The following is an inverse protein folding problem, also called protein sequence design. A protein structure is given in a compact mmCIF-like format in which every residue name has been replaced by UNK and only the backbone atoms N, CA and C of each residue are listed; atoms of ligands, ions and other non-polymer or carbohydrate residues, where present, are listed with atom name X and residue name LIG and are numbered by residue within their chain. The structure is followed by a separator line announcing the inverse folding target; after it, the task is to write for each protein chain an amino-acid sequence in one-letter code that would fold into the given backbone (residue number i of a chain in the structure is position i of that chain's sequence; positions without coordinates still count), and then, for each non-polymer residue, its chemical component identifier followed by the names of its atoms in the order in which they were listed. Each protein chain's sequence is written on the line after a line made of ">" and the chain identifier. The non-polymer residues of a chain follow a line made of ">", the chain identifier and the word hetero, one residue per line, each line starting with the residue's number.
data_IF_751907096124
#
_entry.id   IF_751907096124
#
_cell.length_a   1.000
_cell.length_b   1.000
_cell.length_c   1.000
_cell.angle_alpha   90.00
_cell.angle_beta   90.00
_cell.angle_gamma   90.00
#
_symmetry.space_group_name_H-M   'P 1'
#
loop_
_entity.id
_entity.type
_entity.pdbx_description
1 polymer ?
#
# COMPACT_ATOMS: atom_id res chain seq x y z
N UNK A 1 12.32 -8.51 2.01
CA UNK A 1 12.83 -7.34 1.49
C UNK A 1 13.24 -6.96 2.91
N UNK A 2 14.72 -7.11 2.81
CA UNK A 2 15.41 -6.37 4.23
C UNK A 2 15.31 -4.72 4.01
N UNK A 3 14.04 -4.52 4.51
CA UNK A 3 13.38 -2.80 4.54
C UNK A 3 14.87 -1.83 4.90
N UNK A 4 15.32 -0.95 4.40
CA UNK A 4 16.21 0.18 4.27
C UNK A 4 15.71 0.64 5.62
N UNK A 5 15.42 0.91 6.53
CA UNK A 5 14.85 1.49 7.97
C UNK A 5 15.85 2.08 8.34
N UNK A 6 15.68 3.42 8.00
CA UNK A 6 17.04 4.52 8.82
C UNK A 6 15.68 4.74 10.19
N UNK A 7 16.27 4.02 11.45
CA UNK A 7 15.40 3.69 12.64
C UNK A 7 15.14 5.59 13.02
N UNK A 8 14.00 5.89 13.06
CA UNK A 8 14.09 7.27 13.71
C UNK A 8 14.43 8.33 13.28
N UNK A 9 14.24 8.64 12.11
CA UNK A 9 15.08 9.55 11.00
C UNK A 9 13.78 10.77 11.21
N UNK A 10 12.64 10.46 11.57
CA UNK A 10 11.75 11.83 12.13
C UNK A 10 11.75 12.42 12.87
N UNK A 11 12.04 11.61 14.62
CA UNK A 11 12.62 12.41 15.66
C UNK A 11 13.63 12.94 15.73
N UNK A 12 14.76 12.61 14.97
CA UNK A 12 16.43 13.44 14.99
C UNK A 12 16.05 14.43 14.24
N UNK A 13 15.43 14.83 12.86
CA UNK A 13 15.46 15.65 12.40
C UNK A 13 14.76 16.39 12.69
N UNK A 14 13.40 16.06 13.65
CA UNK A 14 12.35 16.96 14.87
C UNK A 14 13.25 17.60 16.15
N UNK A 15 13.95 16.90 16.24
CA UNK A 15 14.86 17.50 17.29
C UNK A 15 15.86 18.75 17.37
N UNK A 16 16.50 18.38 16.35
CA UNK A 16 17.16 19.53 15.67
C UNK A 16 16.40 21.01 14.97
N UNK A 17 15.20 20.72 14.44
CA UNK A 17 14.18 21.71 14.21
C UNK A 17 13.70 22.74 15.33
N UNK A 18 13.40 21.37 16.31
CA UNK A 18 12.72 21.91 17.36
C UNK A 18 13.89 22.89 17.96
N UNK A 19 15.24 22.63 18.48
CA UNK A 19 15.68 22.99 19.21
C UNK A 19 16.49 24.75 18.26
N UNK A 20 16.26 24.25 16.76
CA UNK A 20 16.38 25.47 16.44
C UNK A 20 15.15 26.72 15.95
N UNK A 21 14.34 26.36 16.23
CA UNK A 21 12.76 26.54 16.77
C UNK A 21 12.89 27.73 18.19
N UNK A 22 12.96 26.70 19.22
CA UNK A 22 13.32 27.80 20.21
C UNK A 22 14.40 28.80 20.34
N UNK A 23 15.49 28.54 19.73
CA UNK A 23 16.84 29.68 19.46
C UNK A 23 16.14 30.64 18.86
N UNK A 24 15.02 30.76 17.78
CA UNK A 24 14.75 31.40 16.33
C UNK A 24 13.52 32.29 17.53
N UNK A 25 12.44 31.91 18.33
CA UNK A 25 11.62 32.02 19.22
C UNK A 25 12.15 33.04 20.31
N UNK A 26 13.27 32.60 20.98
CA UNK A 26 13.84 33.26 22.08
C UNK A 26 14.25 34.86 20.98
N UNK A 27 15.18 34.62 20.11
CA UNK A 27 16.27 35.41 19.42
C UNK A 27 15.22 36.62 19.16
N UNK A 28 13.93 36.54 18.02
CA UNK A 28 13.27 37.19 17.39
C UNK A 28 11.93 37.96 18.38
N UNK A 29 12.00 37.02 19.59
CA UNK A 29 10.88 37.52 20.33
C UNK A 29 9.55 36.94 19.29
N UNK A 30 9.06 36.05 18.53
CA UNK A 30 8.12 35.30 18.33
C UNK A 30 8.08 33.95 18.39
N UNK A 31 6.69 33.89 18.45
CA UNK A 31 5.86 32.33 18.18
C UNK A 31 6.70 31.49 16.82
N UNK A 32 6.99 30.48 16.91
CA UNK A 32 7.73 29.55 15.65
C UNK A 32 6.95 28.53 15.41
N UNK A 33 6.12 28.03 14.21
CA UNK A 33 5.78 27.11 14.09
C UNK A 33 6.60 26.11 13.02
N UNK A 34 6.72 24.72 13.32
CA UNK A 34 7.69 23.88 12.67
C UNK A 34 6.67 23.13 12.03
N UNK A 35 6.43 23.50 10.50
CA UNK A 35 5.52 22.32 9.27
C UNK A 35 6.57 21.41 8.45
N UNK A 36 5.93 20.37 8.75
CA UNK A 36 6.49 18.82 8.80
C UNK A 36 5.68 18.04 7.33
N UNK A 37 6.02 18.12 6.16
CA UNK A 37 5.31 17.22 5.08
C UNK A 37 4.97 15.86 5.35
N UNK A 38 5.17 15.07 6.66
CA UNK A 38 4.52 13.66 6.86
C UNK A 38 3.18 13.75 7.12
N UNK A 39 2.97 12.39 6.44
CA UNK A 39 1.57 11.84 5.65
C UNK A 39 1.68 10.23 6.29
N UNK A 40 0.35 9.83 6.56
CA UNK A 40 0.28 8.63 7.26
C UNK A 40 -0.09 7.44 5.93
N UNK A 41 0.01 7.91 4.94
CA UNK A 41 0.18 6.55 3.87
C UNK A 41 1.19 5.80 3.92
N UNK A 42 2.04 5.88 4.67
CA UNK A 42 3.65 4.89 4.92
C UNK A 42 3.26 4.45 6.60
N UNK A 43 2.29 4.28 6.95
CA UNK A 43 2.52 4.18 8.84
C UNK A 43 2.51 1.92 8.56
N UNK A 44 2.21 1.51 7.85
CA UNK A 44 2.28 0.30 7.81
C UNK A 44 3.93 -0.30 8.08
N UNK A 45 5.03 0.53 7.64
CA UNK A 45 6.45 0.53 7.16
C UNK A 45 7.08 1.10 8.41
N UNK A 46 6.81 2.41 8.52
CA UNK A 46 7.35 3.79 9.07
C UNK A 46 6.24 3.55 10.54
N UNK A 47 6.72 3.42 11.72
CA UNK A 47 5.51 4.18 13.02
C UNK A 47 5.41 5.49 13.19
N UNK A 48 6.98 6.06 12.57
CA UNK A 48 7.28 7.16 12.73
C UNK A 48 6.26 8.91 12.04
N UNK A 49 5.31 8.10 11.04
CA UNK A 49 4.78 9.15 10.66
C UNK A 49 3.06 8.86 11.15
N UNK A 50 2.46 8.90 12.36
CA UNK A 50 1.22 8.56 12.99
C UNK A 50 1.21 10.01 13.61
N UNK A 51 -0.07 10.37 14.01
CA UNK A 51 -0.57 11.48 14.90
C UNK A 51 -0.02 11.13 16.17
N UNK A 52 0.07 9.85 17.16
CA UNK A 52 0.41 9.82 18.21
C UNK A 52 1.55 10.07 18.63
N UNK A 53 2.63 8.99 17.32
CA UNK A 53 3.90 9.76 17.14
C UNK A 53 4.60 11.17 17.19
N UNK A 54 4.01 11.93 16.84
CA UNK A 54 4.23 13.61 16.94
C UNK A 54 3.48 14.43 17.91
N UNK A 55 2.85 13.60 18.37
CA UNK A 55 1.72 13.94 19.19
C UNK A 55 3.19 13.59 20.72
N UNK A 56 3.21 12.45 21.19
CA UNK A 56 4.16 11.70 22.03
C UNK A 56 5.65 12.76 22.06
N UNK A 57 5.75 12.80 20.71
CA UNK A 57 7.55 13.81 20.19
C UNK A 57 7.57 14.85 20.89
N UNK A 58 6.06 15.72 20.56
CA UNK A 58 5.97 17.32 20.73
C UNK A 58 5.98 17.57 22.22
N UNK A 59 5.35 16.36 22.75
CA UNK A 59 5.17 16.37 24.61
C UNK A 59 6.59 16.50 25.46
N UNK A 60 7.36 15.36 25.03
CA UNK A 60 8.59 15.11 25.27
C UNK A 60 9.72 16.21 24.79
N UNK A 61 9.60 16.91 24.14
CA UNK A 61 10.45 18.00 23.70
C UNK A 61 9.83 19.23 24.48
N UNK A 62 8.62 19.22 25.00
CA UNK A 62 7.69 20.74 25.31
C UNK A 62 8.43 20.52 27.14
N UNK A 63 8.27 18.97 27.18
CA UNK A 63 9.07 18.61 28.64
C UNK A 63 10.52 19.00 29.21
N UNK A 64 11.17 19.05 27.99
CA UNK A 64 12.59 19.29 27.67
C UNK A 64 13.10 20.04 27.97
N UNK A 65 12.15 21.44 27.87
CA UNK A 65 12.83 22.74 27.07
C UNK A 65 11.67 24.00 27.59
N UNK A 66 12.73 24.93 28.03
CA UNK A 66 11.59 25.78 28.27
C UNK A 66 11.03 26.82 27.29
N UNK A 67 10.22 27.55 27.46
CA UNK A 67 9.77 28.17 26.10
C UNK A 67 8.90 27.46 25.28
N UNK A 68 8.65 26.65 25.31
CA UNK A 68 8.16 25.34 24.64
C UNK A 68 6.82 25.84 24.09
N UNK A 69 5.98 25.94 25.25
CA UNK A 69 4.49 27.26 24.97
C UNK A 69 5.07 27.92 23.30
N UNK A 70 5.73 28.93 23.33
CA UNK A 70 6.15 29.71 21.90
C UNK A 70 5.92 28.79 20.27
N UNK A 71 6.19 27.17 20.39
CA UNK A 71 6.88 26.27 19.38
C UNK A 71 5.71 24.99 19.33
N UNK A 72 5.21 25.20 18.11
CA UNK A 72 4.03 24.21 17.84
C UNK A 72 4.45 23.93 16.38
N UNK A 73 3.84 22.35 16.51
CA UNK A 73 4.09 21.28 15.07
C UNK A 73 2.55 21.76 14.47
N UNK A 74 2.84 21.83 12.84
CA UNK A 74 2.06 21.91 11.46
C UNK A 74 2.17 20.70 10.89
N UNK A 75 1.12 20.02 10.79
CA UNK A 75 1.58 18.18 10.09
C UNK A 75 0.50 18.42 8.98
N UNK A 76 0.09 19.13 7.70
CA UNK A 76 -1.36 19.77 6.79
C UNK A 76 -1.08 18.13 6.63
N UNK A 77 -0.61 16.85 6.04
CA UNK A 77 -0.70 16.01 5.56
C UNK A 77 -0.84 14.45 6.21
N UNK A 78 -0.65 14.46 7.65
CA UNK A 78 -0.50 13.76 8.72
C UNK A 78 -1.50 12.58 8.18
N UNK A 79 -2.93 12.96 8.07
CA UNK A 79 -4.09 12.29 7.69
C UNK A 79 -4.53 12.03 6.76
N UNK A 80 -3.36 12.89 5.75
CA UNK A 80 -3.18 12.70 4.07
C UNK A 80 -2.68 11.20 3.64
N UNK A 81 -2.87 11.50 2.25
CA UNK A 81 -1.71 10.57 1.48
C UNK A 81 -1.57 10.98 0.12
N UNK A 82 -0.80 10.25 -1.02
CA UNK A 82 -0.08 11.03 -1.92
C UNK A 82 -1.19 12.02 -2.71
N UNK A 83 -2.36 11.51 -2.67
CA UNK A 83 -3.35 11.78 -3.59
C UNK A 83 -3.84 13.26 -3.22
N UNK A 84 -3.77 13.48 -1.38
CA UNK A 84 -4.09 14.41 -1.17
C UNK A 84 -3.04 15.68 -1.05
N UNK A 85 -1.61 15.21 -1.46
CA UNK A 85 -0.21 15.91 -0.90
C UNK A 85 -0.34 16.62 -2.87
N UNK A 86 -0.98 15.91 -3.99
CA UNK A 86 -0.31 16.51 -5.26
C UNK A 86 -2.44 17.43 -5.27
N UNK A 87 -3.54 16.99 -4.69
CA UNK A 87 -4.97 18.19 -4.73
C UNK A 87 -4.14 19.25 -4.29
N UNK A 88 -3.70 19.45 -2.68
CA UNK A 88 -2.23 20.30 -2.05
C UNK A 88 -1.68 21.55 -3.45
N UNK A 89 -1.14 20.46 -3.94
CA UNK A 89 0.21 21.11 -5.28
C UNK A 89 -0.62 21.77 -6.39
N UNK A 90 -1.62 21.27 -6.50
CA UNK A 90 -2.19 21.38 -7.71
C UNK A 90 -3.19 22.87 -7.39
N UNK A 91 -3.17 23.39 -5.89
CA UNK A 91 -4.14 24.36 -5.56
C UNK A 91 -2.69 25.48 -5.35
N UNK A 92 -1.33 24.73 -4.85
CA UNK A 92 -0.24 25.77 -4.35
C UNK A 92 0.44 26.29 -5.91
N UNK A 93 0.74 25.35 -6.75
CA UNK A 93 1.74 25.73 -8.28
C UNK A 93 0.37 26.74 -8.78
N UNK A 94 -1.33 26.82 -8.85
CA UNK A 94 -2.04 27.81 -9.08
C UNK A 94 -1.66 28.83 -8.43
N UNK A 95 -1.16 29.00 -7.10
CA UNK A 95 -1.58 30.06 -6.44
C UNK A 95 0.54 31.01 -6.85
N UNK A 96 0.69 30.50 -6.94
CA UNK A 96 2.44 30.56 -7.26
C UNK A 96 2.97 30.72 -8.71
N UNK A 97 1.74 30.81 -9.60
CA UNK A 97 2.15 30.72 -11.06
C UNK A 97 3.54 29.72 -11.42
N UNK A 98 3.19 28.97 -11.00
CA UNK A 98 4.37 27.73 -11.27
C UNK A 98 3.72 26.60 -12.08
N UNK A 99 4.42 26.22 -13.08
CA UNK A 99 4.33 25.03 -13.73
C UNK A 99 4.37 23.54 -12.97
N UNK A 100 3.11 23.06 -12.28
CA UNK A 100 2.51 21.54 -11.83
C UNK A 100 4.01 20.35 -12.42
N UNK A 101 3.71 20.56 -13.91
CA UNK A 101 4.36 19.13 -14.37
C UNK A 101 6.12 18.86 -14.71
N UNK A 102 6.17 20.80 -14.66
CA UNK A 102 7.63 21.23 -14.65
C UNK A 102 8.73 20.53 -13.16
N UNK A 103 7.53 20.81 -12.37
CA UNK A 103 8.03 20.41 -10.52
C UNK A 103 7.66 19.07 -10.42
N UNK A 104 6.50 18.31 -10.72
CA UNK A 104 6.78 16.81 -10.26
C UNK A 104 7.51 15.69 -11.17
N UNK A 105 7.77 16.69 -12.98
CA UNK A 105 8.81 16.01 -13.53
C UNK A 105 10.37 15.80 -12.75
N UNK A 106 11.14 16.94 -12.26
CA UNK A 106 12.38 16.57 -11.35
C UNK A 106 12.06 16.18 -10.08
N UNK A 107 11.04 15.13 -9.18
CA UNK A 107 10.80 14.46 -8.45
C UNK A 107 11.06 12.83 -8.83
N UNK A 108 11.79 12.61 -7.99
CA UNK A 108 11.70 10.68 -8.21
C UNK A 108 11.66 10.18 -6.72
N UNK A 109 10.80 8.80 -6.65
CA UNK A 109 10.54 8.34 -5.43
C UNK A 109 10.83 6.86 -5.31
N UNK A 110 11.66 6.42 -6.56
CA UNK A 110 11.70 4.83 -6.78
C UNK A 110 12.49 4.69 -5.84
N UNK A 111 12.85 3.33 -5.10
CA UNK A 111 13.72 2.48 -4.47
C UNK A 111 14.19 1.37 -4.76
N UNK A 112 13.71 1.38 -6.66
CA UNK A 112 14.58 0.18 -7.87
C UNK A 112 14.65 0.53 -8.71
N UNK A 113 15.13 2.25 -9.42
CA UNK A 113 15.65 2.55 -10.51
C UNK A 113 16.35 1.66 -11.68
N UNK A 114 15.87 1.88 -12.82
CA UNK A 114 17.16 1.20 -13.68
C UNK A 114 18.71 1.65 -13.70
N UNK A 115 19.44 1.63 -14.78
CA UNK A 115 20.50 2.05 -14.52
C UNK A 115 20.77 3.24 -15.50
N UNK A 116 19.63 4.20 -15.81
CA UNK A 116 19.16 5.49 -16.12
C UNK A 116 18.73 6.70 -15.18
N UNK A 117 18.44 6.11 -14.09
CA UNK A 117 17.78 6.69 -13.11
C UNK A 117 16.05 6.74 -13.04
N UNK A 118 15.49 5.90 -14.15
CA UNK A 118 13.69 5.50 -14.24
C UNK A 118 13.95 4.33 -13.44
N UNK A 119 12.00 5.48 -13.15
CA UNK A 119 11.58 4.40 -12.11
C UNK A 119 11.00 3.09 -12.79
N UNK A 120 10.80 2.25 -12.24
CA UNK A 120 10.87 1.10 -12.76
C UNK A 120 8.94 0.81 -12.74
N UNK A 121 8.37 1.75 -11.26
CA UNK A 121 7.19 1.08 -11.69
C UNK A 121 6.50 0.15 -11.12
N UNK A 122 7.53 -0.29 -9.78
CA UNK A 122 6.99 -1.65 -9.26
C UNK A 122 7.50 -1.90 -7.83
N UNK A 123 8.11 -0.43 -7.22
CA UNK A 123 8.81 -0.15 -5.71
C UNK A 123 7.21 0.31 -5.41
N UNK A 124 7.12 -0.27 -3.77
CA UNK A 124 5.99 0.78 -2.90
C UNK A 124 5.74 2.15 -3.29
N UNK A 125 6.44 2.74 -3.09
CA UNK A 125 6.87 4.14 -3.84
C UNK A 125 6.58 4.62 -5.43
N UNK A 126 6.70 3.85 -6.10
CA UNK A 126 5.92 3.74 -7.34
C UNK A 126 4.69 4.09 -7.51
N UNK A 127 4.30 2.99 -6.70
CA UNK A 127 2.80 2.25 -7.07
C UNK A 127 2.03 3.45 -6.49
N UNK A 128 2.38 3.99 -5.19
CA UNK A 128 1.30 4.66 -4.36
C UNK A 128 1.60 6.11 -5.02
N UNK A 129 2.43 6.31 -5.57
CA UNK A 129 2.66 7.71 -6.41
C UNK A 129 1.57 7.60 -8.07
N UNK A 130 2.06 6.39 -8.89
CA UNK A 130 1.08 6.28 -9.87
C UNK A 130 -0.30 6.08 -9.82
N UNK A 131 -0.99 6.02 -8.63
CA UNK A 131 -2.23 5.93 -7.85
C UNK A 131 -2.98 7.26 -7.98
N UNK A 132 -1.93 7.67 -6.76
CA UNK A 132 -2.13 9.20 -6.52
C UNK A 132 -2.06 10.12 -7.79
N UNK A 133 -1.43 10.24 -8.67
CA UNK A 133 -1.64 10.76 -10.52
C UNK A 133 -2.68 10.16 -11.02
N UNK A 134 -3.07 9.10 -11.42
CA UNK A 134 -4.30 8.45 -11.92
C UNK A 134 -5.23 8.76 -11.14
N UNK A 135 -5.61 8.74 -9.65
CA UNK A 135 -6.34 9.39 -8.71
C UNK A 135 -7.24 11.27 -8.98
N UNK A 136 -6.18 12.19 -9.15
CA UNK A 136 -6.14 12.98 -9.87
C UNK A 136 -6.64 13.44 -11.28
N UNK A 137 -6.43 12.06 -12.05
CA UNK A 137 -7.22 12.32 -12.96
C UNK A 137 -5.88 12.57 -14.36
N UNK A 138 -4.44 12.80 -13.98
CA UNK A 138 -3.34 12.76 -14.49
C UNK A 138 -2.60 11.65 -15.09
N UNK A 139 -1.48 11.56 -15.95
CA UNK A 139 -0.39 10.86 -16.15
C UNK A 139 0.39 11.89 -15.32
N UNK A 140 1.71 10.64 -14.27
CA UNK A 140 2.41 11.55 -13.64
C UNK A 140 3.88 11.77 -15.17
N UNK A 141 4.20 13.01 -14.73
CA UNK A 141 5.06 13.59 -15.63
C UNK A 141 6.85 12.70 -15.26
N UNK A 142 7.22 11.97 -14.60
CA UNK A 142 8.36 11.61 -14.76
C UNK A 142 8.43 10.04 -15.56
N UNK A 143 9.74 9.87 -16.07
CA UNK A 143 9.50 8.98 -16.71
C UNK A 143 10.30 7.75 -16.33
N UNK A 144 9.28 6.96 -16.67
CA UNK A 144 9.14 5.27 -16.48
C UNK A 144 9.57 4.52 -17.05
N UNK A 145 10.12 2.95 -16.81
CA UNK A 145 11.04 2.52 -17.93
C UNK A 145 10.24 1.64 -18.60
N UNK A 146 8.79 1.84 -18.40
CA UNK A 146 7.61 1.14 -19.02
C UNK A 146 6.77 2.19 -19.35
N UNK A 147 5.68 2.37 -20.47
CA UNK A 147 4.70 3.31 -21.06
C UNK A 147 3.86 3.66 -18.96
N UNK A 148 3.31 4.68 -19.75
CA UNK A 148 2.24 5.03 -18.24
C UNK A 148 1.31 4.16 -18.13
N UNK A 149 0.51 3.52 -19.78
CA UNK A 149 -0.59 2.29 -18.91
C UNK A 149 -0.09 0.97 -18.47
N UNK A 150 1.53 0.90 -18.92
CA UNK A 150 1.84 -0.35 -18.34
C UNK A 150 1.77 -0.70 -16.61
N UNK A 151 2.57 1.01 -16.39
CA UNK A 151 2.85 1.16 -14.92
C UNK A 151 1.69 0.97 -13.93
N UNK A 152 0.72 2.05 -14.99
CA UNK A 152 -0.65 2.04 -13.99
C UNK A 152 -1.15 0.73 -13.84
N UNK A 153 -1.60 -0.29 -14.98
CA UNK A 153 -1.93 -1.51 -14.95
C UNK A 153 -1.29 -1.96 -13.79
N UNK A 154 -0.30 -2.44 -14.01
CA UNK A 154 0.73 -2.79 -12.69
C UNK A 154 0.57 -1.98 -11.23
N UNK A 155 0.35 -0.66 -11.36
CA UNK A 155 0.02 -0.24 -9.81
C UNK A 155 -1.45 -0.72 -9.59
N UNK A 156 -2.34 -0.95 -10.49
CA UNK A 156 -3.68 -1.18 -10.05
C UNK A 156 -3.73 -2.67 -9.39
N UNK A 157 -3.24 -3.84 -10.25
CA UNK A 157 -3.01 -4.91 -10.10
C UNK A 157 -2.51 -4.97 -8.88
N UNK A 158 -1.29 -4.31 -8.54
CA UNK A 158 -0.38 -4.27 -6.99
C UNK A 158 -1.56 -3.96 -5.35
N UNK A 159 -2.29 -2.89 -6.09
CA UNK A 159 -3.23 -2.42 -4.85
C UNK A 159 -4.62 -3.64 -4.88
N UNK A 160 -5.09 -3.78 -5.81
CA UNK A 160 -5.70 -4.73 -5.52
C UNK A 160 -5.57 -6.27 -4.77
N UNK A 161 -4.18 -6.52 -4.79
CA UNK A 161 -3.40 -7.95 -4.73
C UNK A 161 -3.39 -7.42 -3.03
N UNK A 162 -2.84 -6.54 -2.87
CA UNK A 162 -2.45 -6.19 -1.39
C UNK A 162 -4.04 -5.92 -0.80
N UNK A 163 -5.35 -5.11 -1.02
CA UNK A 163 -6.25 -4.86 -0.23
C UNK A 163 -6.84 -6.68 -0.38
N UNK A 164 -6.97 -7.48 -1.28
CA UNK A 164 -7.12 -8.63 -0.81
C UNK A 164 -6.24 -9.55 0.00
N UNK A 165 -5.18 -9.68 -0.27
CA UNK A 165 -4.34 -10.43 0.57
C UNK A 165 -4.00 -9.95 1.96
N UNK A 166 -3.80 -8.93 1.98
CA UNK A 166 -3.63 -8.16 3.51
C UNK A 166 -4.88 -7.36 4.69
N UNK A 167 -5.61 -7.23 3.25
CA UNK A 167 -6.59 -6.30 4.07
C UNK A 167 -8.28 -7.20 4.15
N UNK A 168 -8.22 -8.27 3.78
CA UNK A 168 -9.20 -9.00 3.66
C UNK A 168 -10.31 -9.14 3.14
N UNK A 169 -10.27 -8.62 1.46
CA UNK A 169 -10.80 -7.66 0.40
C UNK A 169 -11.39 -8.68 -0.56
N UNK A 170 -12.79 -8.55 -1.37
CA UNK A 170 -12.52 -9.39 -2.49
C UNK A 170 -12.96 -8.65 -3.49
N UNK A 171 -11.90 -9.35 -5.24
CA UNK A 171 -11.82 -8.93 -5.91
C UNK A 171 -13.78 -9.42 -6.92
N UNK A 172 -14.12 -7.97 -7.85
CA UNK A 172 -15.48 -8.29 -8.24
C UNK A 172 -15.25 -9.46 -9.15
N UNK A 173 -16.56 -10.27 -8.59
CA UNK A 173 -16.74 -11.48 -9.28
C UNK A 173 -16.77 -11.25 -11.41
N UNK A 174 -16.19 -12.39 -11.53
CA UNK A 174 -16.05 -12.10 -13.17
C UNK A 174 -15.00 -11.39 -14.01
N UNK A 175 -14.36 -10.61 -13.42
CA UNK A 175 -13.07 -9.74 -13.60
C UNK A 175 -11.80 -10.11 -13.20
N UNK A 176 -11.52 -11.52 -12.44
CA UNK A 176 -10.47 -11.96 -12.41
C UNK A 176 -10.31 -13.05 -13.16
N UNK A 177 -8.45 -13.02 -13.59
CA UNK A 177 -8.08 -13.63 -14.76
C UNK A 177 -8.25 -15.33 -15.04
N UNK A 178 -8.48 -15.45 -13.64
CA UNK A 178 -8.67 -17.22 -13.54
C UNK A 178 -10.11 -17.84 -13.71
N UNK A 179 -10.91 -16.67 -13.52
CA UNK A 179 -12.10 -17.18 -13.25
C UNK A 179 -12.61 -18.70 -14.46
N UNK A 180 -12.28 -18.06 -15.28
CA UNK A 180 -12.44 -19.33 -16.62
C UNK A 180 -11.38 -19.49 -17.24
N UNK A 181 -10.39 -19.68 -16.51
CA UNK A 181 -8.78 -20.61 -16.79
C UNK A 181 -9.22 -21.57 -16.59
N UNK A 182 -8.76 -22.89 -17.41
CA UNK A 182 -8.98 -24.26 -16.97
C UNK A 182 -7.18 -25.10 -18.08
N UNK A 183 -6.21 -24.40 -17.78
CA UNK A 183 -5.29 -24.84 -18.54
C UNK A 183 -4.80 -25.83 -17.37
N UNK A 184 -4.39 -26.66 -17.91
CA UNK A 184 -3.48 -27.97 -16.94
C UNK A 184 -1.96 -27.28 -16.57
N UNK A 185 -2.12 -27.50 -14.47
CA UNK A 185 -0.67 -26.76 -14.35
C UNK A 185 -1.39 -26.82 -12.73
N UNK A 186 -0.44 -25.92 -12.13
CA UNK A 186 -0.30 -25.38 -10.46
C UNK A 186 -1.17 -23.51 -10.47
N UNK A 187 -1.72 -23.91 -9.49
CA UNK A 187 -2.19 -22.48 -8.88
C UNK A 187 -1.46 -21.91 -7.82
N UNK A 188 0.04 -21.44 -7.64
CA UNK A 188 0.52 -20.66 -6.63
C UNK A 188 0.23 -19.98 -5.97
N UNK A 189 0.84 -19.07 -4.47
CA UNK A 189 0.40 -18.34 -3.70
C UNK A 189 0.82 -17.27 -4.48
N UNK A 190 0.21 -16.19 -4.49
CA UNK A 190 1.10 -14.80 -5.46
C UNK A 190 1.99 -13.89 -4.41
N UNK A 191 1.67 -14.37 -3.29
CA UNK A 191 2.92 -13.56 -2.20
C UNK A 191 3.56 -14.23 -1.94
N UNK A 192 3.31 -15.52 -1.48
CA UNK A 192 4.73 -16.11 -1.50
C UNK A 192 5.47 -17.73 -2.09
N UNK A 193 4.58 -17.93 -3.42
CA UNK A 193 5.11 -19.20 -4.42
C UNK A 193 4.61 -19.99 -3.67
N UNK A 194 4.17 -20.73 -2.82
CA UNK A 194 3.43 -22.17 -2.55
C UNK A 194 2.32 -22.51 -3.16
N UNK A 195 2.71 -23.74 -3.67
CA UNK A 195 1.55 -24.63 -4.88
C UNK A 195 0.18 -24.47 -3.03
N UNK A 196 -0.23 -23.92 -4.03
CA UNK A 196 -2.26 -24.17 -3.13
C UNK A 196 -3.33 -25.39 -3.73
N UNK A 197 -3.16 -24.95 -5.36
CA UNK A 197 -4.33 -25.71 -5.85
C UNK A 197 -3.59 -26.37 -7.10
N UNK A 198 -4.24 -27.56 -7.73
CA UNK A 198 -3.98 -27.72 -9.01
C UNK A 198 -5.02 -27.74 -9.95
N UNK A 199 -4.67 -28.08 -11.40
CA UNK A 199 -6.09 -27.57 -11.84
C UNK A 199 -7.10 -28.62 -12.07
N UNK A 200 -6.39 -29.72 -11.92
CA UNK A 200 -7.60 -31.05 -11.95
C UNK A 200 -8.53 -31.17 -10.62
N UNK A 201 -8.50 -30.38 -9.74
CA UNK A 201 -9.62 -29.85 -8.56
C UNK A 201 -10.25 -28.70 -8.95
N UNK A 202 -9.99 -27.72 -9.80
CA UNK A 202 -10.65 -26.37 -10.96
C UNK A 202 -11.98 -26.85 -11.25
N UNK A 203 -13.06 -26.40 -11.30
CA UNK A 203 -13.99 -26.87 -12.01
C UNK A 203 -15.13 -25.34 -11.95
N UNK A 204 -15.88 -25.19 -13.24
CA UNK A 204 -16.71 -24.16 -12.91
C UNK A 204 -17.83 -23.94 -12.24
N UNK A 205 -17.92 -23.00 -11.03
CA UNK A 205 -19.14 -23.08 -10.50
C UNK A 205 -20.08 -21.64 -11.04
N UNK A 206 -19.65 -21.41 -11.86
CA UNK A 206 -20.65 -20.16 -11.85
C UNK A 206 -20.65 -18.98 -10.99
N UNK A 207 -19.75 -19.19 -9.92
CA UNK A 207 -20.18 -17.90 -9.15
C UNK A 207 -19.30 -16.73 -9.44
N UNK A 208 -18.57 -16.57 -10.02
CA UNK A 208 -17.40 -15.35 -10.35
C UNK A 208 -15.91 -15.52 -10.31
N UNK A 209 -15.41 -16.40 -9.55
CA UNK A 209 -14.22 -16.80 -8.95
C UNK A 209 -13.62 -17.79 -9.25
N UNK A 210 -12.20 -18.27 -9.58
CA UNK A 210 -11.88 -19.76 -9.60
C UNK A 210 -12.29 -20.49 -8.23
N UNK A 211 -13.02 -21.64 -8.64
CA UNK A 211 -13.18 -22.74 -7.50
C UNK A 211 -12.66 -24.05 -7.87
N UNK A 212 -12.55 -24.68 -6.54
CA UNK A 212 -11.46 -25.78 -6.67
C UNK A 212 -12.45 -26.66 -5.62
N UNK A 213 -12.12 -27.95 -5.65
CA UNK A 213 -12.87 -28.92 -5.39
C UNK A 213 -11.57 -29.47 -3.75
N UNK A 214 -10.65 -29.03 -3.93
CA UNK A 214 -9.70 -29.89 -2.74
C UNK A 214 -8.31 -28.69 -2.79
N UNK A 215 -7.40 -28.66 -2.06
CA UNK A 215 -6.59 -27.95 -2.03
C UNK A 215 -5.17 -29.28 -2.14
N UNK A 216 -4.10 -28.65 -2.92
CA UNK A 216 -2.88 -29.37 -3.08
C UNK A 216 -2.06 -30.05 -1.89
N UNK A 217 -1.60 -31.13 -1.87
CA UNK A 217 -1.15 -32.37 -0.82
C UNK A 217 -0.21 -31.42 0.21
N UNK A 218 0.76 -30.19 0.17
CA UNK A 218 1.62 -29.46 0.68
C UNK A 218 0.47 -28.34 1.31
N UNK A 219 -0.50 -28.02 0.86
CA UNK A 219 -0.68 -26.31 0.52
C UNK A 219 -1.10 -25.80 2.22
N UNK A 220 -1.76 -27.52 3.23
CA UNK A 220 -2.12 -26.99 4.69
C UNK A 220 -2.84 -25.74 4.39
N UNK A 221 -4.15 -25.31 3.96
CA UNK A 221 -5.04 -23.96 3.82
C UNK A 221 -5.43 -23.75 5.19
N UNK A 222 -5.07 -22.68 5.93
CA UNK A 222 -5.69 -22.29 6.88
C UNK A 222 -7.17 -21.89 6.95
N UNK A 223 -7.89 -22.46 7.90
CA UNK A 223 -9.28 -22.51 7.81
C UNK A 223 -10.05 -21.61 9.04
N UNK A 224 -10.38 -19.97 8.90
CA UNK A 224 -11.06 -19.62 10.28
C UNK A 224 -12.35 -19.48 9.76
N UNK A 225 -13.01 -19.22 11.54
CA UNK A 225 -14.81 -18.75 11.11
C UNK A 225 -14.87 -17.09 10.88
N UNK A 226 -15.35 -17.03 9.54
CA UNK A 226 -15.69 -15.65 9.47
C UNK A 226 -16.86 -15.27 9.75
N UNK A 227 -17.65 -13.96 10.56
CA UNK A 227 -19.00 -13.53 10.81
C UNK A 227 -18.86 -12.32 10.71
N UNK A 228 -18.15 -11.98 9.67
CA UNK A 228 -18.27 -10.35 8.99
C UNK A 228 -19.51 -10.69 7.80
N UNK A 229 -20.07 -9.16 8.36
CA UNK A 229 -21.24 -9.24 7.22
C UNK A 229 -22.58 -9.79 7.28
N UNK A 230 -22.42 -10.11 8.84
CA UNK A 230 -23.85 -10.67 9.32
C UNK A 230 -23.53 -12.27 8.74
N UNK A 231 -22.73 -12.90 8.26
CA UNK A 231 -22.79 -14.40 7.52
C UNK A 231 -21.82 -14.99 8.65
N UNK A 232 -22.32 -16.21 8.50
CA UNK A 232 -21.41 -17.29 9.27
C UNK A 232 -20.62 -18.04 7.47
N UNK A 233 -19.01 -17.71 7.32
CA UNK A 233 -18.59 -18.05 6.12
C UNK A 233 -17.19 -19.45 7.19
N UNK A 234 -16.32 -19.70 6.14
CA UNK A 234 -15.29 -20.03 6.56
C UNK A 234 -14.23 -19.30 5.76
N UNK A 235 -12.91 -18.21 6.45
CA UNK A 235 -12.36 -17.93 5.25
C UNK A 235 -11.38 -19.01 5.68
N UNK A 236 -10.23 -18.58 4.05
CA UNK A 236 -9.40 -19.53 4.09
C UNK A 236 -7.92 -18.77 3.64
N UNK A 237 -6.88 -19.12 3.81
CA UNK A 237 -5.82 -18.13 3.94
C UNK A 237 -4.47 -19.24 4.04
N UNK A 238 -3.64 -18.38 3.21
CA UNK A 238 -2.60 -19.37 2.96
C UNK A 238 -1.46 -19.82 4.47
N UNK A 239 -1.16 -21.03 4.84
CA UNK A 239 -1.00 -21.70 5.39
C UNK A 239 0.48 -20.59 6.22
N UNK A 240 1.56 -20.53 4.73
CA UNK A 240 2.81 -19.74 4.55
C UNK A 240 3.09 -18.83 4.98
N UNK A 241 2.32 -17.80 4.35
CA UNK A 241 2.41 -16.03 4.38
C UNK A 241 1.28 -15.63 5.17
N UNK A 242 0.31 -16.87 5.66
CA UNK A 242 -1.14 -15.77 6.06
C UNK A 242 -1.97 -14.74 5.48
N UNK A 243 -1.65 -14.94 4.00
CA UNK A 243 -2.45 -14.25 3.00
C UNK A 243 -4.11 -14.53 3.00
N UNK A 244 -4.91 -13.77 2.72
CA UNK A 244 -6.07 -13.79 2.96
C UNK A 244 -6.31 -14.91 1.11
N UNK A 245 -7.00 -15.67 0.73
CA UNK A 245 -7.00 -16.25 -0.03
C UNK A 245 -9.03 -15.91 -0.24
N UNK A 246 -9.60 -16.15 0.23
CA UNK A 246 -11.12 -15.82 -0.39
C UNK A 246 -12.03 -17.32 0.88
N UNK A 247 -12.68 -17.68 0.41
CA UNK A 247 -14.03 -18.72 0.96
C UNK A 247 -14.20 -20.05 1.28
N UNK A 248 -14.31 -21.32 1.97
CA UNK A 248 -14.87 -22.40 1.73
C UNK A 248 -15.71 -22.37 1.90
N UNK A 249 -16.68 -23.41 1.06
CA UNK A 249 -18.04 -23.54 1.24
C UNK A 249 -18.23 -25.05 1.01
N UNK A 250 -19.17 -25.54 2.17
CA UNK A 250 -19.85 -27.07 2.18
C UNK A 250 -20.84 -26.93 1.13
N UNK A 251 -20.76 -27.54 0.01
CA UNK A 251 -22.39 -27.81 -0.55
C UNK A 251 -22.24 -29.24 -0.66
N UNK A 252 -23.57 -29.10 -1.22
CA UNK A 252 -23.96 -30.96 -1.46
C UNK A 252 -23.43 -31.72 -2.04
N UNK A 253 -22.58 -30.93 -3.19
CA UNK A 253 -21.80 -31.98 -4.11
C UNK A 253 -19.99 -31.89 -4.01
N UNK A 254 -19.73 -31.44 -2.61
CA UNK A 254 -18.13 -31.80 -1.94
C UNK A 254 -18.00 -29.79 -1.23
N UNK A 255 -16.41 -29.65 -0.77
CA UNK A 255 -16.38 -28.52 -0.66
C UNK A 255 -16.22 -28.11 -1.97
N UNK A 256 -16.01 -26.60 -2.00
CA UNK A 256 -15.92 -25.55 -2.63
C UNK A 256 -15.12 -24.31 -2.05
N UNK A 257 -13.92 -24.58 -2.53
CA UNK A 257 -12.46 -23.52 -2.33
C UNK A 257 -12.78 -21.95 -2.81
N UNK A 258 -13.46 -20.88 -3.17
CA UNK A 258 -13.84 -19.70 -4.08
C UNK A 258 -12.55 -18.60 -3.62
N UNK A 259 -11.68 -18.50 -4.51
CA UNK A 259 -10.50 -18.03 -4.35
C UNK A 259 -10.48 -16.67 -5.20
N UNK A 260 -9.99 -16.12 -4.77
CA UNK A 260 -9.82 -14.12 -5.87
C UNK A 260 -8.58 -14.77 -6.33
N UNK A 261 -8.85 -14.73 -7.84
CA UNK A 261 -8.15 -14.62 -8.79
C UNK A 261 -6.37 -13.95 -8.55
N UNK A 262 -6.78 -13.02 -8.01
CA UNK A 262 -5.77 -11.72 -7.72
C UNK A 262 -4.62 -12.78 -6.70
N UNK A 263 -4.88 -13.60 -5.82
CA UNK A 263 -4.15 -14.07 -5.19
C UNK A 263 -3.34 -15.63 -5.38
N UNK A 264 -3.79 -15.86 -6.77
CA UNK A 264 -2.59 -16.68 -7.28
C UNK A 264 -1.91 -16.16 -8.40
N UNK A 265 -0.76 -17.05 -8.88
CA UNK A 265 -0.09 -17.46 -9.65
C UNK A 265 -0.22 -18.89 -11.11
N UNK A 266 -0.32 -18.50 -12.16
CA UNK A 266 -0.69 -20.20 -12.85
C UNK A 266 0.87 -20.47 -12.80
N UNK A 267 1.18 -21.41 -13.26
CA UNK A 267 2.11 -22.30 -13.66
C UNK A 267 2.01 -23.36 -14.16
N UNK A 268 1.68 -23.39 -15.48
CA UNK A 268 1.55 -24.18 -16.73
C UNK A 268 2.65 -25.70 -16.69
N UNK A 269 2.18 -26.86 -17.38
CA UNK A 269 2.93 -28.05 -17.40
C UNK A 269 3.87 -27.62 -18.38
#
# INVERSE_FOLDING_TARGET
>A
MKATVVPNRNAIFSSILYGYALSIATKEDIDVIIALGVHSGDHAIYPDCRPEFYESLGESFAKGNWDSERISFHLPYIDGDKETILKDALESCNKLDIDFDTIFRNTNTSYNPDAKGRSSGTSGADVERILAFHAIGREDPVEYVKSWNEVLQGGLKAHLRFHVMKQNGTERPFTGEYDKHFETGIYNCADCGIALFESDSKFDSGCGWPAFSNESENANIKQLIDTSHGMKRIEVRCSNCDSHLGHLFHEARGPRYCINSICLEFQGE
#
